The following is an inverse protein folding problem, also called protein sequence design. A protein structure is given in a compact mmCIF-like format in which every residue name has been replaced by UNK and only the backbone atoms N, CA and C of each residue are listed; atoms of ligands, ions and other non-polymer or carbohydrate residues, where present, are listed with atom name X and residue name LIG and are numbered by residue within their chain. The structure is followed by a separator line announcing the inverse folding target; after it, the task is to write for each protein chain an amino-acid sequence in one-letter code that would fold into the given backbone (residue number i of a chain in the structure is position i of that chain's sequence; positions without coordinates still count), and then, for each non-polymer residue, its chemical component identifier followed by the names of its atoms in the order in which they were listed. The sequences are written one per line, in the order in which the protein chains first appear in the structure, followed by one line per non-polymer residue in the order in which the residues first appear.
data_IF_693913578361
#
_entry.id   IF_693913578361
#
_cell.length_a   1.000
_cell.length_b   1.000
_cell.length_c   1.000
_cell.angle_alpha   90.00
_cell.angle_beta   90.00
_cell.angle_gamma   90.00
#
_symmetry.space_group_name_H-M   'P 1'
#
loop_
_entity.id
_entity.type
_entity.pdbx_description
1 polymer ?
#
# COMPACT_ATOMS: atom_id res chain seq x y z
N UNK A 1 -6.02 -14.74 31.77
CA UNK A 1 -5.65 -15.40 30.70
C UNK A 1 -5.12 -14.21 30.35
N UNK A 2 -3.89 -14.42 29.91
CA UNK A 2 -2.29 -13.59 29.38
C UNK A 2 -2.94 -12.85 28.57
N UNK A 3 -2.33 -11.14 28.02
CA UNK A 3 -2.28 -10.66 27.21
C UNK A 3 -1.42 -9.24 27.67
N UNK A 4 0.32 -8.88 28.29
CA UNK A 4 0.33 -8.19 28.73
C UNK A 4 2.17 -8.75 28.23
N UNK A 5 2.58 -9.25 26.44
CA UNK A 5 3.84 -9.41 26.52
C UNK A 5 3.34 -8.48 24.91
N UNK A 6 2.90 -7.85 24.30
CA UNK A 6 2.96 -7.25 23.05
C UNK A 6 3.64 -5.84 23.09
N UNK A 7 4.22 -5.14 24.21
CA UNK A 7 4.31 -3.58 24.66
C UNK A 7 5.62 -3.32 24.65
N UNK A 8 6.44 -4.56 24.79
CA UNK A 8 8.15 -4.33 25.17
C UNK A 8 9.15 -3.84 24.03
N UNK A 9 8.69 -4.06 23.19
CA UNK A 9 9.69 -3.62 22.11
C UNK A 9 9.77 -2.53 21.50
N UNK A 10 8.84 -1.54 22.28
CA UNK A 10 9.42 0.45 21.18
C UNK A 10 9.57 1.09 22.35
N UNK A 11 10.81 0.94 23.08
CA UNK A 11 11.18 1.78 23.94
C UNK A 11 13.00 2.18 24.10
N UNK A 12 13.99 1.77 23.44
CA UNK A 12 15.42 1.91 23.95
C UNK A 12 15.76 2.24 22.50
N UNK A 13 15.73 3.11 22.23
CA UNK A 13 16.58 4.23 20.97
C UNK A 13 17.07 5.35 21.84
N UNK A 14 18.07 5.69 22.22
CA UNK A 14 19.02 6.86 22.85
C UNK A 14 20.40 6.57 23.52
N UNK A 15 21.33 7.24 23.35
CA UNK A 15 22.16 7.52 23.15
C UNK A 15 23.67 7.12 22.73
N UNK A 16 24.89 7.33 22.16
CA UNK A 16 24.77 8.32 22.07
C UNK A 16 26.49 8.13 21.71
N UNK A 17 27.21 8.39 20.52
CA UNK A 17 28.58 8.88 20.11
C UNK A 17 29.56 8.27 20.94
N UNK A 18 30.91 7.97 19.79
CA UNK A 18 32.10 8.74 19.37
C UNK A 18 33.19 7.92 18.83
N UNK A 19 33.58 8.68 18.20
CA UNK A 19 34.93 7.98 17.35
C UNK A 19 36.21 7.58 17.76
N UNK A 20 37.00 6.10 18.10
CA UNK A 20 38.17 6.25 18.50
C UNK A 20 38.93 5.42 17.35
N UNK A 21 39.95 5.97 16.19
CA UNK A 21 40.46 5.10 15.02
C UNK A 21 41.72 4.06 16.15
N UNK A 22 41.45 2.88 15.81
CA UNK A 22 42.77 1.70 15.73
C UNK A 22 43.42 1.45 14.66
N UNK A 23 43.77 1.36 13.75
CA UNK A 23 44.22 0.27 12.97
C UNK A 23 44.41 -0.67 13.27
N UNK A 24 44.52 -1.85 13.16
CA UNK A 24 44.92 -2.77 13.81
C UNK A 24 44.61 -3.88 12.41
N UNK A 25 45.61 -4.44 11.34
CA UNK A 25 45.99 -5.60 10.17
C UNK A 25 45.50 -6.66 11.10
N UNK A 26 44.59 -6.89 10.76
CA UNK A 26 44.16 -8.07 11.10
C UNK A 26 43.93 -9.01 10.18
N UNK A 27 44.34 -9.64 9.63
CA UNK A 27 44.32 -11.15 8.69
C UNK A 27 43.47 -11.71 8.81
N UNK A 28 42.20 -11.40 9.15
CA UNK A 28 41.03 -11.94 9.06
C UNK A 28 40.16 -13.20 8.10
N UNK A 29 40.18 -14.19 8.23
CA UNK A 29 39.58 -15.37 7.16
C UNK A 29 38.46 -14.93 6.47
N UNK A 30 37.63 -15.08 5.43
CA UNK A 30 36.60 -14.75 5.15
C UNK A 30 36.06 -15.67 5.62
N UNK A 31 34.94 -15.24 6.35
CA UNK A 31 34.22 -15.70 7.46
C UNK A 31 32.45 -15.86 6.27
N UNK A 32 32.36 -16.37 5.78
CA UNK A 32 31.08 -16.70 4.75
C UNK A 32 30.15 -17.06 5.25
N UNK A 33 30.09 -16.33 6.12
CA UNK A 33 28.88 -16.84 7.18
C UNK A 33 28.09 -15.62 8.09
N UNK A 34 28.10 -14.63 7.80
CA UNK A 34 27.61 -13.37 7.87
C UNK A 34 26.81 -12.69 7.19
N UNK A 35 26.09 -13.00 6.20
CA UNK A 35 25.26 -12.25 5.07
C UNK A 35 24.13 -12.29 4.89
N UNK A 36 23.40 -12.95 5.70
CA UNK A 36 22.29 -12.96 6.15
C UNK A 36 21.25 -11.31 6.26
N UNK A 37 21.17 -10.28 5.47
CA UNK A 37 20.87 -8.97 5.76
C UNK A 37 19.50 -9.75 5.52
N UNK A 38 18.86 -8.92 6.74
CA UNK A 38 17.79 -8.37 7.03
C UNK A 38 16.52 -7.80 6.23
N UNK A 39 15.93 -8.31 5.58
CA UNK A 39 14.90 -7.54 4.63
C UNK A 39 14.08 -6.25 5.71
N UNK A 40 14.73 -5.27 5.34
CA UNK A 40 13.66 -4.37 5.71
C UNK A 40 12.52 -3.83 5.58
N UNK A 41 11.79 -3.22 6.25
CA UNK A 41 10.34 -3.08 6.20
C UNK A 41 10.07 -2.42 4.50
N UNK A 42 10.85 -1.87 4.15
CA UNK A 42 10.63 -0.95 2.85
C UNK A 42 11.07 -1.86 2.00
N UNK A 43 11.95 -2.67 2.13
CA UNK A 43 12.14 -3.68 0.72
C UNK A 43 11.17 -4.40 0.19
N UNK A 44 10.34 -5.02 1.99
CA UNK A 44 9.37 -5.97 1.50
C UNK A 44 8.26 -5.29 0.91
N UNK A 45 7.62 -4.26 1.15
CA UNK A 45 6.52 -3.22 0.84
C UNK A 45 7.39 -3.09 -0.41
N UNK A 46 8.51 -2.15 -1.23
CA UNK A 46 8.53 -2.44 -2.45
C UNK A 46 8.47 -3.66 -3.33
N UNK A 47 8.63 -4.76 -3.01
CA UNK A 47 8.64 -6.31 -3.92
C UNK A 47 7.16 -6.69 -4.15
N UNK A 48 6.38 -6.17 -2.79
CA UNK A 48 4.89 -6.47 -2.91
C UNK A 48 4.47 -4.85 -3.67
N UNK A 49 4.70 -4.11 -4.14
CA UNK A 49 4.22 -3.34 -5.28
C UNK A 49 4.57 -3.93 -6.27
N UNK A 50 6.12 -4.37 -6.60
CA UNK A 50 5.99 -4.55 -7.77
C UNK A 50 5.58 -6.01 -8.43
N UNK A 51 5.66 -6.43 -7.34
CA UNK A 51 4.26 -8.25 -7.28
C UNK A 51 2.77 -7.81 -7.61
N UNK A 52 2.86 -6.52 -7.22
CA UNK A 52 1.28 -6.09 -7.53
C UNK A 52 0.73 -5.77 -9.20
N UNK A 53 1.77 -5.06 -9.23
CA UNK A 53 1.73 -4.32 -10.96
C UNK A 53 2.31 -5.22 -11.50
N UNK A 54 2.95 -6.36 -11.92
CA UNK A 54 3.81 -7.50 -12.27
C UNK A 54 2.32 -8.52 -12.25
N UNK A 55 1.86 -8.92 -12.08
CA UNK A 55 0.13 -9.26 -11.60
C UNK A 55 -0.56 -8.84 -12.23
N UNK A 56 -0.69 -7.36 -12.78
CA UNK A 56 -1.42 -6.74 -13.11
C UNK A 56 -2.94 -6.30 -12.23
N UNK A 57 -2.42 -6.34 -10.85
CA UNK A 57 -3.67 -6.23 -9.98
C UNK A 57 -3.69 -4.51 -9.68
N UNK A 58 -2.31 -3.76 -9.86
CA UNK A 58 -2.58 -2.09 -9.99
C UNK A 58 -1.34 -1.74 -11.12
N UNK A 59 -1.83 -0.62 -11.23
CA UNK A 59 -0.89 0.05 -12.63
C UNK A 59 0.76 0.78 -11.17
N UNK A 60 1.36 1.02 -12.01
CA UNK A 60 2.29 2.00 -11.56
C UNK A 60 1.97 3.32 -10.77
N UNK A 61 1.23 3.62 -11.96
CA UNK A 61 0.40 5.05 -10.92
C UNK A 61 -0.33 5.05 -10.16
N UNK A 62 -1.37 3.97 -9.92
CA UNK A 62 -2.24 3.60 -8.89
C UNK A 62 -1.41 2.97 -7.85
N UNK A 63 -0.23 2.64 -7.47
CA UNK A 63 1.18 2.48 -6.57
C UNK A 63 1.24 3.45 -6.15
N UNK A 64 1.65 4.51 -7.14
CA UNK A 64 2.32 5.74 -6.82
C UNK A 64 1.41 6.41 -6.40
N UNK A 65 -0.32 6.91 -6.01
CA UNK A 65 -1.35 7.05 -5.57
C UNK A 65 -0.95 6.61 -4.55
N UNK A 66 -1.06 5.13 -4.33
CA UNK A 66 -1.77 4.74 -2.87
C UNK A 66 -0.61 4.87 -1.66
N UNK A 67 1.04 5.72 -1.96
CA UNK A 67 2.46 5.59 -1.34
C UNK A 67 2.27 7.33 -1.27
N UNK A 68 1.99 7.96 -2.23
CA UNK A 68 2.15 9.59 -1.81
C UNK A 68 1.07 10.27 -2.38
N UNK A 69 0.39 9.74 -2.66
CA UNK A 69 -1.13 10.79 -3.03
C UNK A 69 -1.60 10.90 -1.97
N UNK A 70 -3.18 11.82 -1.97
CA UNK A 70 -3.62 12.26 -0.86
C UNK A 70 -4.75 11.37 -0.67
N UNK A 71 -4.87 10.43 0.51
CA UNK A 71 -5.87 9.59 1.09
C UNK A 71 -7.17 10.84 0.72
N UNK A 72 -8.70 10.31 0.43
CA UNK A 72 -9.84 10.46 0.46
C UNK A 72 -11.47 9.57 0.72
N UNK A 73 -12.01 9.91 0.75
CA UNK A 73 -12.99 8.72 0.55
C UNK A 73 -13.97 9.46 -0.67
N UNK A 74 -13.85 7.92 -1.38
CA UNK A 74 -14.86 7.76 -2.28
C UNK A 74 -15.95 7.11 -1.95
N UNK A 75 -17.42 8.01 -2.07
CA UNK A 75 -18.70 7.35 -2.88
C UNK A 75 -18.91 6.28 -3.54
N UNK A 76 -19.33 4.75 -3.87
CA UNK A 76 -19.64 4.41 -4.99
C UNK A 76 -20.94 4.76 -5.42
N UNK A 77 -21.20 5.58 -6.68
CA UNK A 77 -22.34 5.71 -6.69
C UNK A 77 -22.93 5.03 -7.99
N UNK A 78 -22.05 3.79 -8.33
CA UNK A 78 -22.19 3.04 -9.62
C UNK A 78 -20.96 1.89 -9.61
N UNK A 79 -21.85 0.17 -10.12
CA UNK A 79 -20.42 -0.33 -9.80
C UNK A 79 -21.17 -1.13 -11.21
N UNK A 80 -19.78 -1.85 -11.98
CA UNK A 80 -20.29 -2.63 -13.39
C UNK A 80 -19.06 -3.65 -12.93
N UNK A 81 -19.44 -5.07 -13.19
CA UNK A 81 -18.44 -5.58 -13.76
C UNK A 81 -17.70 -5.94 -15.27
N UNK A 82 -16.65 -5.77 -15.55
CA UNK A 82 -16.37 -5.62 -16.65
C UNK A 82 -16.44 -7.43 -17.62
N UNK A 83 -16.27 -8.34 -16.49
CA UNK A 83 -16.20 -9.67 -16.74
C UNK A 83 -14.78 -10.17 -16.80
N UNK A 84 -13.33 -9.39 -17.11
CA UNK A 84 -12.22 -10.15 -16.73
C UNK A 84 -12.59 -10.20 -15.02
N UNK A 85 -11.31 -11.10 -15.35
CA UNK A 85 -10.95 -12.55 -14.55
C UNK A 85 -9.28 -12.13 -13.89
N UNK A 86 -9.07 -11.87 -12.57
CA UNK A 86 -7.03 -12.26 -12.35
C UNK A 86 -7.29 -13.17 -11.06
N UNK A 87 -7.04 -13.83 -11.47
CA UNK A 87 -6.78 -15.56 -9.80
C UNK A 87 -8.06 -15.04 -8.93
N UNK A 88 -7.80 -15.08 -7.61
CA UNK A 88 -9.19 -13.79 -7.03
C UNK A 88 -9.86 -12.89 -7.19
N UNK A 89 -9.12 -11.86 -8.09
CA UNK A 89 -10.02 -10.95 -8.13
C UNK A 89 -11.05 -10.38 -9.58
N UNK A 90 -11.35 -9.66 -9.25
CA UNK A 90 -12.49 -9.26 -10.44
C UNK A 90 -12.63 -7.73 -11.01
N UNK A 91 -12.29 -7.51 -12.22
CA UNK A 91 -12.00 -6.13 -12.75
C UNK A 91 -13.44 -5.40 -12.42
N UNK A 92 -13.82 -4.48 -11.76
CA UNK A 92 -15.13 -3.93 -12.05
C UNK A 92 -14.51 -2.23 -12.75
N UNK A 93 -15.92 -1.89 -13.28
CA UNK A 93 -15.38 -0.15 -13.18
C UNK A 93 -16.87 0.39 -12.34
N UNK A 94 -15.68 1.25 -11.78
CA UNK A 94 -16.89 2.01 -10.81
C UNK A 94 -16.68 3.38 -10.90
N UNK A 95 -18.30 3.82 -10.33
CA UNK A 95 -18.61 5.28 -10.63
C UNK A 95 -18.61 5.51 -8.99
N UNK A 96 -17.77 6.96 -8.70
CA UNK A 96 -17.38 7.25 -7.61
C UNK A 96 -17.02 8.76 -7.21
N UNK A 97 -18.18 9.47 -6.18
CA UNK A 97 -17.88 10.48 -5.78
C UNK A 97 -16.91 10.78 -4.97
N UNK A 98 -15.60 11.05 -4.99
CA UNK A 98 -14.67 11.64 -4.39
C UNK A 98 -14.48 13.02 -3.61
N UNK A 99 -14.10 13.35 -2.19
CA UNK A 99 -13.84 14.09 -1.43
C UNK A 99 -12.63 14.59 -1.64
N UNK A 100 -12.80 16.33 -2.30
CA UNK A 100 -11.34 16.59 -2.05
C UNK A 100 -11.18 17.15 -0.64
N UNK A 101 -10.00 17.41 -0.23
CA UNK A 101 -9.01 18.11 0.39
C UNK A 101 -8.96 19.27 0.33
N UNK A 102 -10.23 20.22 0.70
CA UNK A 102 -10.26 21.44 1.23
C UNK A 102 -12.25 21.82 0.96
N UNK A 103 -12.52 20.77 0.14
CA UNK A 103 -14.38 20.61 0.38
C UNK A 103 -14.66 20.43 -1.15
N UNK A 104 -15.71 20.02 -1.59
CA UNK A 104 -16.40 19.80 -2.53
C UNK A 104 -16.25 18.51 -2.55
N UNK A 105 -16.55 18.03 -3.93
CA UNK A 105 -16.68 16.04 -4.47
C UNK A 105 -16.31 16.53 -5.96
N UNK A 106 -15.87 15.16 -6.69
CA UNK A 106 -15.78 14.95 -8.00
C UNK A 106 -16.28 13.63 -8.40
N UNK A 107 -16.40 13.92 -9.55
CA UNK A 107 -16.72 12.62 -10.26
C UNK A 107 -15.92 11.64 -10.61
N UNK A 108 -15.79 10.19 -10.85
CA UNK A 108 -14.27 9.49 -11.12
C UNK A 108 -14.78 8.48 -12.00
N UNK A 109 -14.35 8.11 -12.48
CA UNK A 109 -14.97 6.54 -13.55
C UNK A 109 -13.58 6.08 -13.21
N UNK A 110 -13.64 4.49 -12.73
CA UNK A 110 -12.07 3.86 -12.37
C UNK A 110 -12.51 2.48 -12.84
N UNK A 111 -11.27 1.94 -13.30
CA UNK A 111 -11.77 0.30 -13.63
C UNK A 111 -10.46 -0.30 -11.96
N UNK A 112 -11.01 -1.04 -11.56
CA UNK A 112 -10.21 -2.09 -10.56
C UNK A 112 -10.05 -3.27 -10.83
N UNK A 113 -8.52 -3.81 -9.63
CA UNK A 113 -8.97 -5.30 -9.45
C UNK A 113 -9.73 -5.32 -8.18
N UNK A 114 -10.72 -5.68 -7.92
CA UNK A 114 -11.35 -5.90 -6.76
C UNK A 114 -11.10 -7.73 -5.81
N UNK A 115 -10.47 -8.25 -5.11
CA UNK A 115 -10.64 -9.44 -4.33
C UNK A 115 -12.68 -9.77 -4.30
N UNK A 116 -12.60 -10.78 -5.01
CA UNK A 116 -14.00 -11.50 -4.90
C UNK A 116 -14.56 -11.54 -3.52
N UNK A 117 -14.16 -11.91 -2.64
CA UNK A 117 -14.65 -11.50 -1.27
C UNK A 117 -14.66 -10.17 -0.69
N UNK A 118 -14.59 -9.10 -1.55
CA UNK A 118 -14.51 -7.84 -1.10
C UNK A 118 -15.27 -7.21 -1.98
N UNK A 119 -16.46 -7.92 -3.01
CA UNK A 119 -17.14 -7.17 -4.43
C UNK A 119 -18.31 -6.60 -3.13
N UNK A 120 -19.17 -6.99 -2.04
CA UNK A 120 -20.15 -6.48 -1.44
C UNK A 120 -19.52 -4.75 -1.17
N UNK A 121 -18.36 -4.75 -0.63
CA UNK A 121 -17.47 -3.27 -0.51
C UNK A 121 -17.55 -1.69 -1.50
N UNK A 122 -17.56 -2.49 -2.31
CA UNK A 122 -17.75 -1.70 -4.12
C UNK A 122 -18.94 -1.22 -4.30
N UNK A 123 -20.37 -2.20 -3.65
CA UNK A 123 -21.19 -1.57 -4.35
C UNK A 123 -21.96 -0.47 -3.58
N UNK A 124 -22.90 0.19 -4.66
CA UNK A 124 -23.21 1.25 -4.66
C UNK A 124 -23.62 1.61 -3.33
N UNK A 125 -23.44 3.19 -2.74
CA UNK A 125 -23.91 3.57 -1.48
C UNK A 125 -22.46 3.03 -0.02
N UNK A 126 -21.96 2.16 -0.94
CA UNK A 126 -20.56 2.27 0.03
C UNK A 126 -19.57 3.03 -0.14
N UNK A 127 -18.95 3.29 1.35
CA UNK A 127 -17.41 4.23 1.17
C UNK A 127 -16.61 3.66 1.10
N UNK A 128 -15.75 3.95 0.26
CA UNK A 128 -14.16 3.35 0.16
C UNK A 128 -13.04 4.29 0.49
N UNK A 129 -11.93 3.91 0.51
CA UNK A 129 -10.73 4.74 0.69
C UNK A 129 -10.07 5.09 -1.19
N UNK A 130 -10.08 6.17 -1.31
CA UNK A 130 -9.63 6.68 -2.60
C UNK A 130 -8.33 7.53 -2.40
N UNK A 131 -6.90 7.41 -3.53
CA UNK A 131 -6.07 8.01 -3.26
C UNK A 131 -6.32 8.94 -4.69
N UNK A 132 -5.36 10.00 -4.53
CA UNK A 132 -5.92 11.11 -5.72
C UNK A 132 -4.59 12.22 -5.86
N UNK A 133 -3.80 13.15 -6.84
CA UNK A 133 -3.54 13.81 -6.87
C UNK A 133 -3.75 15.41 -6.53
N UNK A 134 -3.67 16.05 -5.55
CA UNK A 134 -4.43 17.27 -5.75
C UNK A 134 -4.12 18.15 -6.87
N UNK A 135 -4.65 18.55 -7.63
CA UNK A 135 -4.45 19.18 -8.85
C UNK A 135 -5.09 18.36 -10.55
N UNK A 136 -4.91 17.08 -10.08
CA UNK A 136 -5.08 16.22 -11.07
C UNK A 136 -5.89 14.90 -10.16
N UNK A 137 -6.83 14.89 -10.82
CA UNK A 137 -8.01 14.18 -10.92
C UNK A 137 -8.57 13.08 -11.47
N UNK A 138 -7.83 13.47 -12.59
CA UNK A 138 -7.74 12.49 -13.64
C UNK A 138 -7.63 10.72 -13.55
N UNK A 139 -6.80 10.71 -12.63
CA UNK A 139 -6.47 9.33 -11.69
C UNK A 139 -6.81 8.92 -10.38
N UNK A 140 -7.42 7.95 -10.01
CA UNK A 140 -7.87 7.48 -8.57
C UNK A 140 -7.40 6.54 -8.73
N UNK A 141 -6.48 6.05 -7.34
CA UNK A 141 -6.24 4.45 -6.61
C UNK A 141 -7.59 4.16 -5.74
N UNK A 142 -8.01 2.97 -6.13
CA UNK A 142 -9.03 2.37 -4.50
C UNK A 142 -8.35 1.62 -3.84
N UNK A 143 -8.62 1.74 -2.84
CA UNK A 143 -8.24 0.78 -1.82
C UNK A 143 -9.61 -0.38 -1.07
N UNK A 144 -9.93 -1.27 -0.99
CA UNK A 144 -10.70 -2.27 -0.25
C UNK A 144 -9.97 -3.66 0.78
N UNK A 145 -10.16 -3.26 1.62
CA UNK A 145 -9.78 -4.47 2.42
C UNK A 145 -10.54 -5.87 2.23
N UNK A 146 -10.07 -6.91 2.19
CA UNK A 146 -10.84 -7.95 1.97
C UNK A 146 -11.44 -8.29 3.37
N UNK A 147 -11.97 -9.30 3.62
CA UNK A 147 -12.76 -10.09 4.57
C UNK A 147 -12.46 -11.65 5.15
#
# INVERSE_FOLDING_TARGET
MTDTALLTVLCLLGTGAILAAVRRVRCARPNDEADERLVTLRELVAEFDHMLVRKGLLTGAQVALIRSGTRSRGIVTGMRATGAVREDYREVELDLMVSRRGGGQFPVRQRAMIPATALAKVSPGNVIDAYYRPGDESTVAVCVTPV
#
